data_IF_807661843811
#
_entry.id   IF_807661843811
#
_cell.length_a   1.000
_cell.length_b   1.000
_cell.length_c   1.000
_cell.angle_alpha   90.00
_cell.angle_beta   90.00
_cell.angle_gamma   90.00
#
_symmetry.space_group_name_H-M   'P 1'
#
loop_
_entity.id
_entity.type
_entity.pdbx_description
1 polymer ?
#
# COMPACT_ATOMS: atom_id res chain seq x y z
N UNK A 1 7.22 6.80 -3.55
CA UNK A 1 8.89 7.14 -3.57
C UNK A 1 9.36 6.75 -1.98
N UNK A 2 10.15 6.54 -1.76
CA UNK A 2 11.19 6.03 -0.64
C UNK A 2 11.74 7.64 -0.02
N UNK A 3 12.00 8.07 0.72
CA UNK A 3 12.74 9.28 1.04
C UNK A 3 14.39 9.04 1.28
N UNK A 4 14.83 7.98 1.67
CA UNK A 4 16.30 7.33 1.24
C UNK A 4 16.52 7.33 0.08
N UNK A 5 15.90 7.02 -1.08
CA UNK A 5 16.57 7.05 -2.67
C UNK A 5 16.47 8.19 -3.18
N UNK A 6 15.64 9.29 -2.15
CA UNK A 6 15.58 11.06 -2.75
C UNK A 6 16.79 11.41 -2.56
N UNK A 7 16.95 11.13 -0.87
CA UNK A 7 18.24 11.82 -0.42
C UNK A 7 19.46 11.09 -1.09
N UNK A 8 19.43 9.80 -1.66
CA UNK A 8 20.36 9.34 -2.21
C UNK A 8 20.42 10.22 -4.10
N UNK A 9 19.84 11.14 -4.19
CA UNK A 9 19.46 11.31 -5.68
C UNK A 9 19.50 10.00 -6.98
N UNK A 10 18.68 9.37 -6.10
CA UNK A 10 17.77 8.44 -7.31
C UNK A 10 16.97 9.13 -7.90
N UNK A 11 16.86 8.47 -9.17
CA UNK A 11 15.39 8.93 -10.20
C UNK A 11 14.03 8.61 -9.44
N UNK A 12 13.43 9.75 -8.89
CA UNK A 12 12.27 9.68 -8.19
C UNK A 12 10.89 10.19 -9.47
N UNK A 13 9.90 9.83 -8.94
CA UNK A 13 8.54 9.99 -9.55
C UNK A 13 7.90 10.70 -8.31
N UNK A 14 7.24 11.83 -8.19
CA UNK A 14 6.16 12.56 -7.57
C UNK A 14 5.44 13.09 -8.25
N UNK A 15 3.72 12.79 -7.70
CA UNK A 15 2.60 13.17 -7.84
C UNK A 15 1.92 14.34 -6.85
N UNK A 16 2.09 15.46 -7.41
CA UNK A 16 1.08 16.48 -6.79
C UNK A 16 -0.54 16.79 -7.14
N UNK A 17 -0.78 16.14 -6.26
CA UNK A 17 -2.70 16.49 -5.93
C UNK A 17 -3.39 17.12 -5.68
N UNK A 18 -3.54 18.19 -6.59
CA UNK A 18 -4.25 19.50 -6.28
C UNK A 18 -5.89 19.77 -7.55
N UNK A 19 -6.91 20.35 -6.86
CA UNK A 19 -8.34 20.61 -7.74
C UNK A 19 -7.44 21.90 -8.73
N UNK A 20 -6.64 22.98 -8.06
CA UNK A 20 -6.08 23.99 -9.08
C UNK A 20 -5.15 23.73 -9.57
N UNK A 21 -5.47 23.68 -11.11
CA UNK A 21 -3.88 23.16 -11.81
C UNK A 21 -3.05 24.04 -11.88
N UNK A 22 -3.00 25.47 -11.54
CA UNK A 22 -2.16 26.23 -11.71
C UNK A 22 -1.20 26.16 -10.26
N UNK A 23 -1.58 25.96 -8.71
CA UNK A 23 -0.98 25.88 -8.07
C UNK A 23 -0.16 24.21 -8.13
N UNK A 24 -0.85 23.06 -8.66
CA UNK A 24 -0.23 21.44 -9.02
C UNK A 24 0.64 22.33 -9.58
N UNK A 25 0.98 22.64 -10.67
CA UNK A 25 1.88 23.29 -11.45
C UNK A 25 3.05 24.20 -11.09
N UNK A 26 2.91 24.98 -10.61
CA UNK A 26 3.73 25.43 -9.75
C UNK A 26 4.16 24.57 -8.45
N UNK A 27 3.99 24.01 -7.89
CA UNK A 27 4.33 22.76 -6.78
C UNK A 27 5.19 21.61 -7.51
N UNK A 28 4.82 20.50 -8.62
CA UNK A 28 5.27 20.30 -9.46
C UNK A 28 6.60 21.09 -9.82
N UNK A 29 6.68 22.26 -10.81
CA UNK A 29 8.01 23.14 -11.40
C UNK A 29 8.59 22.83 -9.35
N UNK A 30 8.78 23.44 -8.44
CA UNK A 30 9.09 23.48 -7.39
C UNK A 30 10.02 22.18 -6.62
N UNK A 31 9.11 21.53 -7.13
CA UNK A 31 10.34 20.05 -6.55
C UNK A 31 10.60 19.35 -7.67
N UNK A 32 10.57 19.77 -8.82
CA UNK A 32 11.21 18.62 -9.93
C UNK A 32 12.80 19.17 -10.21
N UNK A 33 13.40 18.52 -10.37
CA UNK A 33 15.06 18.58 -10.71
C UNK A 33 15.75 17.29 -11.80
N UNK A 34 16.73 17.08 -11.66
CA UNK A 34 17.07 16.41 -12.64
C UNK A 34 17.44 15.17 -12.38
N UNK A 35 16.83 14.23 -10.99
CA UNK A 35 16.41 13.30 -10.37
C UNK A 35 14.65 12.90 -9.86
N UNK A 36 14.19 14.28 -9.47
CA UNK A 36 12.91 14.71 -9.35
C UNK A 36 12.21 14.84 -10.45
N UNK A 37 11.01 13.80 -11.22
CA UNK A 37 10.50 13.91 -12.15
C UNK A 37 8.95 13.87 -11.83
N UNK A 38 8.15 15.29 -11.88
CA UNK A 38 7.16 15.34 -11.09
C UNK A 38 5.64 15.57 -12.41
N UNK A 39 4.42 14.91 -11.69
CA UNK A 39 3.61 15.02 -12.46
C UNK A 39 2.16 15.47 -11.25
N UNK A 40 0.89 16.23 -12.14
CA UNK A 40 -0.23 16.49 -11.55
C UNK A 40 -0.69 15.43 -11.87
N UNK A 41 -1.89 15.97 -10.56
CA UNK A 41 -3.51 15.08 -10.54
C UNK A 41 -4.30 15.73 -9.86
N UNK A 42 -5.45 16.00 -10.51
CA UNK A 42 -6.45 15.95 -9.74
C UNK A 42 -7.71 15.23 -8.82
N UNK A 43 -7.02 13.76 -8.66
CA UNK A 43 -7.53 12.82 -7.81
C UNK A 43 -7.01 12.65 -6.42
N UNK A 44 -6.81 13.89 -5.90
CA UNK A 44 -6.85 13.73 -4.58
C UNK A 44 -7.03 12.49 -3.64
N UNK A 45 -8.58 12.33 -3.80
CA UNK A 45 -9.16 11.72 -3.15
C UNK A 45 -8.30 10.11 -3.11
N UNK A 46 -8.39 9.95 -4.38
CA UNK A 46 -7.96 8.27 -4.58
C UNK A 46 -6.90 8.21 -4.73
N UNK A 47 -5.44 9.48 -3.95
CA UNK A 47 -4.18 9.30 -4.61
C UNK A 47 -4.13 8.70 -2.63
N UNK A 48 -4.59 9.86 -2.12
CA UNK A 48 -4.83 9.71 -0.50
C UNK A 48 -5.54 8.07 0.05
N UNK A 49 -6.48 7.74 -0.47
CA UNK A 49 -6.68 6.00 -0.53
C UNK A 49 -5.45 4.73 -0.73
N UNK A 50 -5.09 5.16 -2.13
CA UNK A 50 -3.97 4.57 -3.09
C UNK A 50 -3.06 4.51 -1.70
N UNK A 51 -2.55 5.81 -1.15
CA UNK A 51 -1.81 5.69 -0.16
C UNK A 51 -1.63 5.04 1.30
N UNK A 52 -2.56 5.26 1.38
CA UNK A 52 -3.09 3.68 2.94
C UNK A 52 -2.99 2.54 2.35
N UNK A 53 -4.13 2.26 1.42
CA UNK A 53 -4.05 0.81 0.78
C UNK A 53 -2.15 0.07 0.52
N UNK A 54 -1.86 1.01 -0.45
CA UNK A 54 -0.39 0.21 -0.41
C UNK A 54 0.38 -0.28 0.62
N UNK A 55 0.33 0.54 1.59
CA UNK A 55 0.71 -0.12 3.83
C UNK A 55 0.28 -0.56 3.77
N UNK A 56 -0.68 -1.09 3.56
CA UNK A 56 -1.90 -2.37 3.95
C UNK A 56 -1.33 -3.49 2.96
N UNK A 57 -0.98 -3.09 2.04
CA UNK A 57 -0.67 -4.32 0.68
C UNK A 57 1.08 -4.94 1.00
N UNK A 58 1.54 -3.59 1.75
CA UNK A 58 2.95 -3.62 2.07
C UNK A 58 3.39 -4.60 3.10
N UNK A 59 1.97 -4.56 4.06
CA UNK A 59 2.00 -5.62 5.20
C UNK A 59 2.02 -6.95 4.84
N UNK A 60 1.12 -7.42 4.15
CA UNK A 60 0.55 -8.39 3.34
C UNK A 60 1.56 -9.39 2.66
N UNK A 61 1.85 -8.43 1.69
CA UNK A 61 3.63 -8.86 0.56
C UNK A 61 4.46 -9.20 1.74
N UNK A 62 5.30 -8.51 2.97
CA UNK A 62 5.57 -8.98 4.40
C UNK A 62 5.42 -10.18 4.85
N UNK A 63 4.16 -10.34 5.09
CA UNK A 63 3.57 -11.98 5.91
C UNK A 63 4.19 -12.74 4.80
N UNK A 64 3.77 -13.09 3.82
CA UNK A 64 3.97 -14.18 2.54
C UNK A 64 5.46 -14.39 2.76
N UNK A 65 6.38 -13.03 2.65
CA UNK A 65 7.70 -12.94 2.46
C UNK A 65 8.08 -13.69 3.88
N UNK A 66 7.52 -13.54 5.12
CA UNK A 66 8.30 -14.35 6.38
C UNK A 66 7.22 -15.86 6.75
N UNK A 67 6.86 -16.29 5.82
CA UNK A 67 6.04 -17.33 5.64
C UNK A 67 6.99 -18.07 5.01
N UNK A 68 7.62 -17.66 4.03
CA UNK A 68 8.44 -18.07 2.95
C UNK A 68 7.62 -18.73 1.91
N UNK A 69 6.54 -17.80 1.39
CA UNK A 69 5.96 -18.16 -0.14
C UNK A 69 6.42 -17.58 -1.32
N UNK A 70 6.87 -18.22 -1.94
CA UNK A 70 7.67 -17.47 -3.48
C UNK A 70 6.82 -16.77 -4.15
N UNK A 71 8.09 -16.26 -5.27
CA UNK A 71 7.71 -14.82 -6.06
C UNK A 71 6.32 -15.20 -7.08
N UNK A 72 5.69 -16.12 -7.45
CA UNK A 72 4.71 -16.82 -7.89
C UNK A 72 3.77 -16.00 -6.89
N UNK A 73 3.29 -15.82 -5.37
CA UNK A 73 2.16 -16.30 -5.31
C UNK A 73 2.58 -14.57 -4.50
N UNK A 74 3.56 -14.08 -4.70
CA UNK A 74 3.71 -12.21 -4.74
C UNK A 74 3.27 -11.83 -5.85
N UNK A 75 3.65 -12.36 -6.85
CA UNK A 75 2.65 -11.94 -8.17
C UNK A 75 1.50 -12.18 -8.26
N UNK A 76 1.08 -12.71 -7.57
CA UNK A 76 -0.27 -13.09 -7.80
C UNK A 76 -1.13 -12.39 -6.67
N UNK A 77 -0.57 -12.19 -5.70
CA UNK A 77 -1.04 -10.69 -4.60
C UNK A 77 -0.97 -9.38 -4.92
N UNK A 78 -0.09 -9.13 -5.31
CA UNK A 78 0.03 -7.91 -6.11
C UNK A 78 -0.63 -7.56 -7.15
N UNK A 79 -1.16 -8.28 -8.25
CA UNK A 79 -2.17 -8.49 -9.16
C UNK A 79 -3.76 -7.94 -8.39
N UNK A 80 -3.70 -9.24 -7.40
CA UNK A 80 -5.06 -9.01 -6.82
C UNK A 80 -5.37 -7.64 -5.96
N UNK A 81 -3.91 -7.13 -5.56
CA UNK A 81 -4.31 -5.88 -4.30
C UNK A 81 -4.51 -4.54 -5.25
N UNK A 82 -3.70 -4.31 -6.70
CA UNK A 82 -3.65 -3.27 -7.56
C UNK A 82 -5.04 -3.51 -8.05
N UNK A 83 -5.90 -4.57 -8.19
CA UNK A 83 -7.46 -4.75 -8.95
C UNK A 83 -8.21 -4.37 -7.18
N UNK A 84 -8.25 -4.94 -6.05
CA UNK A 84 -8.78 -4.36 -4.88
C UNK A 84 -8.94 -2.90 -4.74
N UNK A 85 -7.28 -2.07 -4.91
CA UNK A 85 -7.63 -0.57 -4.58
C UNK A 85 -8.17 0.22 -5.35
N UNK A 86 -8.17 -0.38 -7.03
CA UNK A 86 -8.77 -0.01 -7.78
C UNK A 86 -10.69 0.13 -7.89
N UNK A 87 -10.67 -1.07 -7.23
CA UNK A 87 -12.41 -1.26 -6.61
C UNK A 87 -12.80 -0.62 -5.61
N UNK A 88 -12.17 -0.40 -4.77
CA UNK A 88 -12.52 0.28 -3.46
C UNK A 88 -12.64 1.53 -4.24
N UNK A 89 -11.16 2.31 -4.35
CA UNK A 89 -10.96 3.49 -4.87
C UNK A 89 -12.28 3.87 -5.72
N UNK A 90 -12.86 3.26 -6.83
CA UNK A 90 -13.46 3.40 -7.75
C UNK A 90 -14.88 3.77 -7.03
N UNK A 91 -15.23 2.91 -6.27
CA UNK A 91 -16.26 2.81 -5.37
C UNK A 91 -16.82 4.05 -4.38
N UNK A 92 -15.26 4.99 -3.84
CA UNK A 92 -15.35 5.50 -2.50
C UNK A 92 -15.58 6.77 -3.44
N UNK A 93 -14.60 7.19 -4.45
CA UNK A 93 -14.23 8.51 -5.19
C UNK A 93 -14.24 8.11 -6.70
N UNK A 94 -15.68 7.99 -7.20
CA UNK A 94 -15.83 7.68 -8.90
C UNK A 94 -15.12 8.66 -9.85
N UNK A 95 -14.15 8.23 -10.46
CA UNK A 95 -13.39 8.66 -11.04
C UNK A 95 -13.49 8.36 -12.82
N UNK A 96 -13.74 8.47 -13.91
CA UNK A 96 -13.72 8.09 -14.82
C UNK A 96 -12.67 7.80 -15.80
N UNK A 97 -11.76 8.55 -16.00
CA UNK A 97 -10.36 8.76 -16.26
C UNK A 97 -8.95 8.25 -15.38
N UNK A 98 -9.31 7.51 -14.20
CA UNK A 98 -8.54 7.09 -13.46
C UNK A 98 -7.99 6.16 -13.82
N UNK A 99 -6.36 5.88 -14.00
CA UNK A 99 -5.31 4.74 -14.96
C UNK A 99 -4.78 4.45 -13.67
N UNK A 100 -5.36 3.10 -13.15
CA UNK A 100 -4.94 2.53 -11.92
C UNK A 100 -3.15 2.03 -11.77
N UNK A 101 -2.77 2.23 -13.03
CA UNK A 101 -1.25 1.42 -13.82
C UNK A 101 -0.75 2.61 -13.62
N UNK A 102 -0.86 4.12 -13.56
CA UNK A 102 -0.21 5.12 -13.03
C UNK A 102 0.82 4.84 -11.95
N UNK A 103 1.67 5.57 -12.02
CA UNK A 103 2.75 5.49 -10.94
C UNK A 103 2.67 6.16 -9.71
N UNK A 104 1.65 6.81 -9.34
CA UNK A 104 1.13 7.34 -8.23
C UNK A 104 0.23 5.92 -7.39
N UNK A 105 -0.35 5.29 -8.43
CA UNK A 105 -1.08 4.22 -7.52
C UNK A 105 -0.10 2.60 -7.44
N UNK A 106 -0.30 2.45 -9.19
CA UNK A 106 0.76 0.97 -9.08
C UNK A 106 2.08 0.95 -8.96
N UNK A 107 2.85 2.33 -9.32
CA UNK A 107 4.12 2.47 -9.09
C UNK A 107 4.51 2.70 -7.43
N UNK A 108 3.81 3.16 -6.90
CA UNK A 108 4.13 3.36 -5.46
C UNK A 108 3.49 2.13 -4.83
N UNK A 109 2.64 1.80 -4.84
CA UNK A 109 2.44 -0.18 -4.65
C UNK A 109 3.35 -1.04 -4.29
N UNK A 110 3.82 -0.92 -5.53
CA UNK A 110 4.81 -1.93 -6.00
C UNK A 110 6.11 -1.74 -5.28
N UNK A 111 6.62 -0.49 -5.16
CA UNK A 111 7.85 -0.03 -4.62
C UNK A 111 8.08 -0.52 -2.92
N UNK A 112 6.73 -0.27 -2.74
CA UNK A 112 6.05 0.11 -1.44
C UNK A 112 5.96 -1.50 -0.51
N UNK A 113 6.23 -2.28 -1.69
CA UNK A 113 5.92 -3.72 -1.51
C UNK A 113 6.79 -4.93 -1.40
N UNK A 114 7.99 -4.08 -2.29
CA UNK A 114 9.17 -5.18 -2.40
C UNK A 114 10.71 -4.66 -1.52
N UNK A 115 10.38 -3.32 -1.62
CA UNK A 115 11.98 -2.10 -0.67
C UNK A 115 12.15 -2.96 0.72
N UNK A 116 13.23 -2.69 0.57
CA UNK A 116 14.11 -3.11 1.82
C UNK A 116 13.71 -1.63 3.02
N UNK A 117 13.46 -0.91 2.67
CA UNK A 117 13.27 0.64 2.95
C UNK A 117 11.82 0.50 3.64
N UNK A 118 10.90 -0.28 3.08
CA UNK A 118 9.71 -0.40 3.44
C UNK A 118 9.24 -0.82 4.91
N UNK A 119 9.05 -0.44 6.12
CA UNK A 119 8.60 -0.16 7.03
C UNK A 119 7.53 -0.68 7.11
N UNK A 120 6.18 -1.12 6.70
CA UNK A 120 5.07 -2.00 6.44
C UNK A 120 5.63 -3.11 6.21
N UNK A 121 6.58 -3.53 4.92
CA UNK A 121 6.45 -4.67 4.43
C UNK A 121 8.06 -5.19 5.44
N UNK A 122 8.42 -4.57 6.18
CA UNK A 122 9.48 -5.20 7.32
C UNK A 122 8.32 -5.65 8.68
N UNK A 123 7.87 -4.76 8.73
CA UNK A 123 6.48 -5.37 9.89
C UNK A 123 6.05 -6.56 9.75
N UNK A 124 5.08 -6.76 8.54
CA UNK A 124 4.46 -7.43 8.06
C UNK A 124 5.28 -9.27 7.95
N UNK A 125 6.91 -8.59 7.38
CA UNK A 125 7.69 -10.02 7.55
C UNK A 125 7.80 -10.07 8.91
N UNK A 126 8.40 -9.76 9.79
CA UNK A 126 8.55 -9.86 11.18
C UNK A 126 7.09 -10.69 11.99
N UNK A 127 6.08 -10.31 11.32
CA UNK A 127 4.53 -11.14 11.72
C UNK A 127 4.89 -12.46 11.01
N UNK A 128 4.83 -12.58 9.92
CA UNK A 128 5.29 -14.04 9.02
C UNK A 128 6.34 -14.75 9.34
N UNK A 129 7.23 -14.26 10.52
CA UNK A 129 8.20 -15.29 11.29
C UNK A 129 7.75 -15.46 12.31
N UNK A 130 6.40 -15.34 12.30
CA UNK A 130 6.16 -15.58 14.23
C UNK A 130 6.40 -14.36 15.42
N UNK A 131 6.79 -13.37 14.86
CA UNK A 131 6.66 -12.27 16.28
C UNK A 131 4.85 -11.94 16.68
N UNK A 132 4.90 -11.69 18.04
CA UNK A 132 3.65 -11.73 18.29
C UNK A 132 3.33 -9.86 17.35
N UNK A 133 2.16 -9.28 16.82
CA UNK A 133 2.21 -7.59 16.70
C UNK A 133 2.71 -7.12 17.54
N UNK A 134 2.23 -6.92 19.07
CA UNK A 134 3.54 -6.15 19.79
C UNK A 134 4.78 -6.15 20.31
N UNK A 135 5.49 -6.89 20.10
CA UNK A 135 6.38 -7.34 19.48
C UNK A 135 7.65 -6.95 18.28
N UNK A 136 6.39 -6.84 17.33
CA UNK A 136 7.20 -6.26 15.99
C UNK A 136 7.03 -4.99 15.89
N UNK A 137 5.87 -4.21 16.86
CA UNK A 137 6.13 -2.99 16.92
C UNK A 137 6.78 -2.16 18.14
N UNK A 138 7.24 -3.13 19.07
CA UNK A 138 8.29 -2.58 19.80
C UNK A 138 9.52 -2.68 19.20
N UNK A 139 10.22 -3.52 18.25
CA UNK A 139 11.10 -3.82 17.71
C UNK A 139 11.42 -2.85 16.67
N UNK A 140 10.46 -2.23 16.47
CA UNK A 140 10.39 -0.94 15.03
C UNK A 140 10.75 0.42 16.04
N UNK A 141 11.49 1.10 15.11
CA UNK A 141 11.67 2.16 15.28
C UNK A 141 11.14 3.24 14.93
N UNK A 142 10.01 3.13 14.45
CA UNK A 142 9.20 4.24 13.64
C UNK A 142 7.86 3.15 13.37
N UNK A 143 6.87 3.68 13.69
CA UNK A 143 5.15 3.34 13.06
C UNK A 143 5.51 2.17 12.08
N UNK A 144 4.69 1.52 11.64
CA UNK A 144 4.52 0.79 10.69
C UNK A 144 2.66 1.67 9.70
N UNK A 145 2.50 2.62 9.63
CA UNK A 145 1.50 2.86 9.14
C UNK A 145 0.20 2.29 8.94
N UNK A 146 0.40 0.98 8.42
CA UNK A 146 -0.72 0.37 7.51
C UNK A 146 -1.12 -0.31 8.77
N UNK A 147 -0.54 -0.41 9.68
CA UNK A 147 -1.31 -0.93 11.08
C UNK A 147 -2.76 -0.04 11.22
N UNK A 148 -2.11 1.26 11.61
CA UNK A 148 -3.56 1.76 11.82
C UNK A 148 -4.39 1.96 10.55
N UNK A 149 -3.59 2.59 9.44
CA UNK A 149 -4.88 2.15 8.15
C UNK A 149 -5.81 1.11 7.77
N UNK A 150 -5.25 -0.13 8.09
CA UNK A 150 -5.60 -1.62 8.27
C UNK A 150 -7.23 -1.11 8.72
N UNK A 151 -7.41 -0.87 10.09
CA UNK A 151 -8.46 -0.30 10.85
C UNK A 151 -9.55 0.44 10.04
N UNK A 152 -8.53 1.79 9.70
CA UNK A 152 -9.09 2.87 9.40
C UNK A 152 -10.05 1.92 8.03
N UNK A 153 -9.53 1.85 7.14
CA UNK A 153 -9.88 1.10 5.56
C UNK A 153 -11.37 0.17 6.28
N UNK A 154 -11.25 -0.53 6.91
CA UNK A 154 -12.38 -1.39 7.54
C UNK A 154 -13.59 -0.60 7.88
N UNK A 155 -13.22 0.19 8.82
CA UNK A 155 -14.43 0.88 9.53
C UNK A 155 -14.84 1.82 7.94
N UNK A 156 -13.90 2.58 7.29
CA UNK A 156 -14.81 3.21 6.50
C UNK A 156 -15.31 2.18 5.20
N UNK A 157 -14.76 0.77 5.22
CA UNK A 157 -15.46 -0.02 4.52
C UNK A 157 -16.97 -0.22 4.77
N UNK A 158 -17.45 -0.54 5.97
CA UNK A 158 -18.71 -1.27 6.69
C UNK A 158 -19.85 -0.12 5.91
N UNK A 159 -19.28 1.22 5.61
CA UNK A 159 -20.42 1.96 4.30
C UNK A 159 -20.61 1.67 3.23
N UNK A 160 -19.38 1.28 2.44
CA UNK A 160 -19.34 1.07 0.87
C UNK A 160 -19.55 -0.88 0.72
N UNK A 161 -19.19 -1.46 1.35
CA UNK A 161 -19.02 -2.95 0.99
C UNK A 161 -18.54 -3.45 -0.10
N UNK A 162 -17.69 -2.96 -0.29
CA UNK A 162 -16.37 -3.34 -1.03
C UNK A 162 -15.86 -4.78 -0.73
N UNK A 163 -15.48 -5.61 -1.39
CA UNK A 163 -14.91 -6.40 -1.28
C UNK A 163 -13.16 -6.66 -1.30
N UNK A 164 -12.78 -6.89 0.07
CA UNK A 164 -11.34 -6.33 -0.14
C UNK A 164 -10.92 -7.45 1.00
N UNK A 165 -10.65 -8.62 0.58
CA UNK A 165 -9.80 -9.81 0.78
C UNK A 165 -8.43 -9.66 1.49
N UNK A 166 -7.98 -8.88 1.02
CA UNK A 166 -6.29 -8.81 1.25
C UNK A 166 -6.75 -7.88 2.76
N UNK A 167 -7.63 -6.79 2.91
CA UNK A 167 -7.12 -6.08 3.98
C UNK A 167 -7.83 -6.88 5.25
N UNK A 168 -9.19 -8.22 4.45
CA UNK A 168 -9.49 -8.83 5.90
C UNK A 168 -8.99 -9.67 6.21
N UNK A 169 -7.51 -9.86 5.16
CA UNK A 169 -6.88 -10.77 5.98
C UNK A 169 -5.85 -9.99 7.07
N UNK A 170 -5.17 -9.15 6.55
CA UNK A 170 -4.43 -8.17 7.35
C UNK A 170 -5.02 -7.95 8.74
N UNK A 171 -5.91 -7.11 8.47
CA UNK A 171 -6.96 -7.04 9.61
C UNK A 171 -7.27 -8.55 10.50
N UNK A 172 -7.55 -9.69 10.15
CA UNK A 172 -7.67 -10.54 11.09
C UNK A 172 -6.41 -10.96 11.49
N UNK A 173 -5.34 -10.76 11.18
CA UNK A 173 -4.02 -11.05 11.59
C UNK A 173 -3.53 -10.13 12.48
N UNK A 174 -3.85 -8.74 12.65
CA UNK A 174 -3.31 -7.76 13.44
C UNK A 174 -4.14 -7.76 14.51
N UNK A 175 -5.22 -7.73 14.35
CA UNK A 175 -6.38 -7.30 15.53
C UNK A 175 -7.19 -8.22 15.62
N UNK A 176 -7.69 -9.39 15.02
CA UNK A 176 -8.16 -10.60 15.84
C UNK A 176 -7.44 -11.43 16.07
N UNK A 177 -5.98 -11.29 16.08
CA UNK A 177 -4.57 -12.50 16.33
C UNK A 177 -5.22 -13.44 15.83
N UNK A 178 -5.51 -13.72 14.22
CA UNK A 178 -4.80 -14.95 13.81
C UNK A 178 -4.42 -15.74 13.07
N UNK A 179 -3.85 -16.83 13.00
CA UNK A 179 -2.66 -17.21 12.75
C UNK A 179 -2.59 -16.68 10.93
N UNK A 180 -1.31 -16.40 11.27
CA UNK A 180 -0.93 -15.88 9.50
C UNK A 180 -1.01 -16.89 8.29
N UNK A 181 -0.39 -17.98 9.06
CA UNK A 181 -0.56 -19.00 7.87
C UNK A 181 -2.02 -19.33 7.51
N UNK A 182 -2.81 -19.31 8.53
CA UNK A 182 -4.30 -20.25 8.22
C UNK A 182 -5.08 -18.76 7.52
N UNK A 183 -5.00 -17.43 7.49
CA UNK A 183 -5.34 -16.61 7.03
C UNK A 183 -4.84 -16.11 5.43
N UNK A 184 -3.52 -16.25 5.29
CA UNK A 184 -3.22 -16.65 4.19
C UNK A 184 -3.57 -17.46 3.15
N UNK A 185 -3.42 -19.13 3.74
CA UNK A 185 -3.94 -20.12 3.24
C UNK A 185 -5.37 -19.67 2.55
N UNK A 186 -6.09 -19.37 3.47
CA UNK A 186 -8.01 -18.59 2.97
C UNK A 186 -7.67 -17.63 2.29
N UNK A 187 -6.84 -16.88 1.95
CA UNK A 187 -6.61 -15.89 1.03
C UNK A 187 -6.18 -16.07 -0.37
N UNK A 188 -5.40 -17.68 -0.04
CA UNK A 188 -5.06 -17.74 -1.09
C UNK A 188 -5.99 -19.00 -2.64
N UNK A 189 -7.18 -19.39 -1.45
CA UNK A 189 -8.22 -19.35 -2.17
C UNK A 189 -9.25 -18.64 -3.02
N UNK A 190 -9.37 -17.42 -2.68
CA UNK A 190 -9.71 -16.04 -3.08
C UNK A 190 -9.44 -15.24 -3.84
N UNK A 191 -7.70 -15.54 -4.17
CA UNK A 191 -7.02 -14.80 -5.27
C UNK A 191 -7.26 -14.98 -6.41
N UNK A 192 -7.38 -14.87 -7.75
CA UNK A 192 -7.28 -15.30 -9.19
C UNK A 192 -6.08 -14.05 -9.64
#
# INVERSE_FOLDING_TARGET
SHAEEVAYERLTYLTVGCKDDDIAEELADFFGNYYVHTTTSQDIIGIQYAGVLKNIYAIASGIIGGLKYGDNFHAVLTANAIREMNNFISKLAPMPDRQIVESVYTGDLLVTSYSKFSRNHLFGTMIGKGYSVKTAQLEMEMVAEGYYGTKCIKEINQKYGVSIPIVDCVYNILYKRMSPFVEIKLLSDLLR
#
